data_IF_502192857696
#
_entry.id   IF_502192857696
#
_cell.length_a   1.000
_cell.length_b   1.000
_cell.length_c   1.000
_cell.angle_alpha   90.00
_cell.angle_beta   90.00
_cell.angle_gamma   90.00
#
_symmetry.space_group_name_H-M   'P 1'
#
loop_
_entity.id
_entity.type
_entity.pdbx_description
1 polymer ?
#
# COMPACT_ATOMS: atom_id res chain seq x y z
N UNK A 1 6.18 -2.08 -73.94
CA UNK A 1 5.59 -1.52 -72.65
C UNK A 1 3.75 -1.53 -73.32
N UNK A 2 2.67 -1.87 -73.31
CA UNK A 2 1.65 -1.89 -73.82
C UNK A 2 0.18 -2.30 -72.52
N UNK A 3 -0.67 -1.85 -71.81
CA UNK A 3 -1.76 -1.34 -72.91
C UNK A 3 -2.53 -1.28 -72.13
N UNK A 4 -3.54 -0.42 -72.06
CA UNK A 4 -5.54 -0.33 -72.01
C UNK A 4 -5.88 -0.03 -70.57
N UNK A 5 -6.41 0.82 -70.59
CA UNK A 5 -8.01 1.29 -69.85
C UNK A 5 -8.90 0.35 -69.80
N UNK A 6 -9.68 0.07 -68.89
CA UNK A 6 -10.66 -0.10 -68.82
C UNK A 6 -11.77 -0.23 -67.67
N UNK A 7 -13.14 0.72 -67.44
CA UNK A 7 -13.87 0.68 -66.42
C UNK A 7 -14.53 -0.99 -66.67
N UNK A 8 -15.09 -1.03 -65.11
CA UNK A 8 -16.63 -1.22 -65.17
C UNK A 8 -16.70 -2.36 -63.76
N UNK A 9 -17.60 -2.14 -62.96
CA UNK A 9 -18.85 -2.78 -62.34
C UNK A 9 -18.73 -4.25 -62.27
N UNK A 10 -18.43 -4.38 -60.40
CA UNK A 10 -18.92 -5.94 -60.23
C UNK A 10 -20.22 -5.96 -59.85
N UNK A 11 -20.96 -6.75 -61.09
CA UNK A 11 -22.44 -7.47 -60.46
C UNK A 11 -22.25 -8.71 -59.63
N UNK A 12 -23.09 -8.46 -58.75
CA UNK A 12 -23.38 -9.98 -57.77
C UNK A 12 -23.28 -11.45 -57.88
N UNK A 13 -22.62 -11.96 -57.30
CA UNK A 13 -23.20 -13.42 -57.16
C UNK A 13 -23.61 -13.85 -55.74
N UNK A 14 -24.35 -14.22 -55.41
CA UNK A 14 -25.12 -15.00 -54.02
C UNK A 14 -24.83 -16.24 -54.36
N UNK A 15 -24.22 -16.73 -53.32
CA UNK A 15 -23.84 -18.55 -53.15
C UNK A 15 -24.70 -18.49 -51.30
N UNK A 16 -25.36 -19.33 -51.55
CA UNK A 16 -25.59 -19.45 -49.77
C UNK A 16 -25.20 -20.30 -49.06
N UNK A 17 -24.79 -20.48 -47.68
CA UNK A 17 -24.99 -21.37 -46.98
C UNK A 17 -25.62 -21.29 -46.06
N UNK A 18 -26.17 -22.83 -45.72
CA UNK A 18 -26.94 -22.78 -44.35
C UNK A 18 -25.83 -22.52 -42.69
N UNK A 19 -26.41 -21.53 -42.31
CA UNK A 19 -25.58 -21.49 -40.82
C UNK A 19 -25.99 -22.64 -39.93
N UNK A 20 -25.21 -23.15 -39.72
CA UNK A 20 -25.34 -24.19 -38.73
C UNK A 20 -25.16 -23.60 -37.34
N UNK A 21 -25.94 -24.39 -36.29
CA UNK A 21 -26.06 -23.59 -35.15
C UNK A 21 -24.85 -23.88 -34.51
N UNK A 22 -23.38 -22.89 -34.22
CA UNK A 22 -22.44 -22.93 -33.76
C UNK A 22 -22.08 -23.19 -32.17
N UNK A 23 -21.48 -24.63 -31.45
CA UNK A 23 -21.69 -25.02 -30.27
C UNK A 23 -21.34 -23.36 -29.32
N UNK A 24 -22.57 -23.34 -28.23
CA UNK A 24 -22.05 -22.03 -27.51
C UNK A 24 -20.77 -22.82 -26.59
N UNK A 25 -19.92 -21.82 -26.79
CA UNK A 25 -18.30 -21.79 -26.54
C UNK A 25 -18.74 -21.81 -24.78
N UNK A 26 -18.59 -22.67 -24.22
CA UNK A 26 -18.67 -22.75 -22.76
C UNK A 26 -17.71 -21.43 -21.89
N UNK A 27 -18.36 -20.51 -21.84
CA UNK A 27 -17.41 -19.52 -21.46
C UNK A 27 -16.39 -19.83 -20.07
N UNK A 28 -15.40 -19.55 -19.87
CA UNK A 28 -14.67 -20.06 -18.53
C UNK A 28 -14.74 -19.03 -18.04
N UNK A 29 -15.15 -19.28 -16.26
CA UNK A 29 -15.24 -18.03 -15.55
C UNK A 29 -14.10 -16.92 -15.45
N UNK A 30 -14.35 -15.53 -16.01
CA UNK A 30 -12.97 -14.47 -15.57
C UNK A 30 -12.45 -14.40 -14.71
N UNK A 31 -11.07 -14.74 -14.06
CA UNK A 31 -10.53 -15.22 -12.86
C UNK A 31 -10.82 -13.41 -12.37
N UNK A 32 -11.54 -12.95 -11.69
CA UNK A 32 -11.40 -11.90 -10.78
C UNK A 32 -10.34 -11.60 -9.77
N UNK A 33 -9.62 -10.23 -10.96
CA UNK A 33 -8.39 -9.96 -10.21
C UNK A 33 -8.73 -9.55 -8.63
N UNK A 34 -7.82 -10.85 -7.99
CA UNK A 34 -6.94 -10.57 -6.65
C UNK A 34 -6.80 -9.65 -6.56
N UNK A 35 -6.69 -8.62 -6.42
CA UNK A 35 -5.44 -7.38 -5.97
C UNK A 35 -4.24 -7.74 -4.93
N UNK A 36 -3.49 -7.75 -5.48
CA UNK A 36 -2.16 -8.52 -4.83
C UNK A 36 -1.49 -7.17 -3.81
N UNK A 37 -2.41 -7.17 -3.11
CA UNK A 37 -1.30 -5.98 -1.72
C UNK A 37 0.09 -6.04 -1.68
N UNK A 38 0.94 -5.39 -2.17
CA UNK A 38 2.09 -5.48 -2.16
C UNK A 38 3.13 -4.81 -0.49
N UNK A 39 3.81 -5.88 -0.27
CA UNK A 39 4.20 -5.88 1.17
C UNK A 39 4.95 -4.25 1.42
N UNK A 40 4.80 -2.94 0.89
CA UNK A 40 4.68 -1.93 1.82
C UNK A 40 3.59 -1.55 1.83
N UNK A 41 2.39 -2.07 1.44
CA UNK A 41 1.21 -1.90 2.05
C UNK A 41 0.59 -2.28 3.07
N UNK A 42 1.10 -3.37 2.95
CA UNK A 42 1.40 -4.50 4.21
C UNK A 42 1.79 -3.16 5.43
N UNK A 43 2.94 -2.81 5.42
CA UNK A 43 4.23 -2.48 6.43
C UNK A 43 3.64 -1.07 6.48
N UNK A 44 2.86 -0.30 5.62
CA UNK A 44 2.39 0.76 6.03
C UNK A 44 1.17 0.71 7.02
N UNK A 45 0.75 -0.11 6.10
CA UNK A 45 -0.95 -0.14 7.47
C UNK A 45 -0.48 -0.71 8.78
N UNK A 46 -0.03 -1.88 8.72
CA UNK A 46 0.93 -1.85 10.24
C UNK A 46 1.59 -0.88 11.14
N UNK A 47 2.33 0.03 10.49
CA UNK A 47 2.58 1.05 10.80
C UNK A 47 1.61 2.19 11.19
N UNK A 48 0.93 2.83 10.46
CA UNK A 48 0.02 3.28 10.60
C UNK A 48 -1.04 2.90 11.47
N UNK A 49 -1.62 1.48 12.08
CA UNK A 49 -1.99 0.87 13.34
C UNK A 49 -1.19 1.10 14.44
N UNK A 50 0.42 1.25 14.83
CA UNK A 50 1.18 1.41 15.78
C UNK A 50 1.22 2.93 15.78
N UNK A 51 1.26 3.75 15.21
CA UNK A 51 1.30 5.16 15.37
C UNK A 51 0.10 5.82 15.99
N UNK A 52 -1.21 4.87 15.94
CA UNK A 52 -2.26 5.35 16.52
C UNK A 52 -2.81 5.43 18.28
N UNK A 53 -2.26 3.42 18.02
CA UNK A 53 -1.95 3.20 19.43
C UNK A 53 -1.01 3.89 20.63
N UNK A 54 0.10 4.71 19.59
CA UNK A 54 0.92 5.12 20.22
C UNK A 54 0.60 6.54 20.79
N UNK A 55 -0.56 7.08 19.51
CA UNK A 55 -1.05 7.93 20.24
C UNK A 55 -2.10 8.33 21.47
N UNK A 56 -2.29 7.03 21.69
CA UNK A 56 -3.91 6.44 22.64
C UNK A 56 -2.78 6.42 23.91
N UNK A 57 -2.15 5.51 23.97
CA UNK A 57 -1.01 4.96 25.17
C UNK A 57 -0.62 6.51 25.38
N UNK A 58 0.11 7.74 25.10
CA UNK A 58 0.36 8.95 25.36
C UNK A 58 -0.51 9.80 25.89
N UNK A 59 -2.06 9.84 25.35
CA UNK A 59 -2.91 10.45 26.09
C UNK A 59 -3.71 9.90 26.93
N UNK A 60 -3.78 8.29 27.15
CA UNK A 60 -4.35 7.81 28.29
C UNK A 60 -3.88 6.14 28.23
N UNK A 61 -2.62 6.50 28.91
CA UNK A 61 -1.52 5.94 29.45
C UNK A 61 -2.34 4.43 30.26
N UNK A 62 -1.75 3.40 29.80
CA UNK A 62 -2.50 1.88 30.82
C UNK A 62 -1.75 2.22 32.19
N UNK A 63 -2.74 2.16 33.36
CA UNK A 63 -2.51 1.83 34.19
C UNK A 63 -1.60 0.79 34.77
N UNK A 64 -1.46 -0.17 34.54
CA UNK A 64 -1.11 -1.51 34.33
C UNK A 64 -0.17 -2.10 34.04
N UNK A 65 0.87 -1.24 32.99
CA UNK A 65 1.88 -1.42 31.92
C UNK A 65 2.80 0.12 32.01
N UNK A 66 3.87 -0.83 32.36
CA UNK A 66 5.09 -0.14 32.74
C UNK A 66 5.93 0.91 31.02
N UNK A 67 6.16 2.01 31.71
CA UNK A 67 6.82 2.73 30.23
C UNK A 67 7.95 2.22 29.29
N UNK A 68 8.39 1.33 30.10
CA UNK A 68 9.04 0.46 28.72
C UNK A 68 8.69 -0.52 28.30
N UNK A 69 7.94 -1.33 29.11
CA UNK A 69 6.90 -2.56 28.20
C UNK A 69 6.43 -1.54 27.39
N UNK A 70 5.59 -0.34 27.48
CA UNK A 70 4.90 0.07 26.43
C UNK A 70 6.06 0.29 25.28
N UNK A 71 7.30 0.49 25.37
CA UNK A 71 8.09 0.83 24.47
C UNK A 71 8.83 0.27 23.90
N UNK A 72 8.72 -1.28 24.61
CA UNK A 72 9.19 -2.30 23.73
C UNK A 72 8.56 -2.73 22.72
N UNK A 73 6.93 -2.94 23.25
CA UNK A 73 5.85 -3.53 22.37
C UNK A 73 5.29 -2.84 21.07
N UNK A 74 5.52 -1.46 21.45
CA UNK A 74 6.07 -0.67 19.96
C UNK A 74 6.67 -0.99 19.15
N UNK A 75 8.34 -0.95 19.82
CA UNK A 75 9.16 -1.06 19.13
C UNK A 75 9.50 -2.08 18.30
N UNK A 76 8.97 -3.17 18.78
CA UNK A 76 8.68 -4.67 18.00
C UNK A 76 8.16 -4.66 17.10
N UNK A 77 6.52 -3.75 17.08
CA UNK A 77 5.35 -3.83 15.87
C UNK A 77 6.25 -2.83 14.87
N UNK A 78 6.98 -1.87 15.25
CA UNK A 78 7.62 -1.14 14.11
C UNK A 78 8.86 -1.34 13.56
N UNK A 79 9.36 -2.95 14.17
CA UNK A 79 10.57 -3.50 13.55
C UNK A 79 9.53 -4.83 12.42
N UNK A 80 8.59 -4.71 12.84
CA UNK A 80 8.17 -6.01 12.32
C UNK A 80 7.31 -5.22 11.00
N UNK A 81 6.54 -4.06 11.12
CA UNK A 81 6.62 -3.37 9.99
C UNK A 81 7.86 -2.85 9.02
N UNK A 82 9.10 -2.96 9.53
CA UNK A 82 10.15 -2.65 8.93
C UNK A 82 10.76 -4.04 8.06
N UNK A 83 10.62 -5.26 8.36
CA UNK A 83 10.85 -6.34 7.94
C UNK A 83 10.35 -6.72 7.14
N UNK A 84 9.26 -6.07 6.77
CA UNK A 84 7.91 -6.19 5.47
C UNK A 84 8.47 -5.03 4.42
N UNK A 85 8.91 -3.99 4.85
CA UNK A 85 8.65 -2.73 3.97
C UNK A 85 9.89 -2.99 3.21
N UNK A 86 10.17 -1.98 1.99
CA UNK A 86 11.14 -2.24 1.07
C UNK A 86 11.90 -0.30 0.70
N UNK A 87 12.69 -0.35 -0.04
CA UNK A 87 13.03 0.85 -0.65
C UNK A 87 12.92 1.88 0.67
N UNK A 88 12.53 3.00 0.15
CA UNK A 88 11.78 4.30 0.95
C UNK A 88 11.48 3.64 2.58
N UNK A 89 10.54 3.16 2.20
CA UNK A 89 9.62 2.96 3.28
C UNK A 89 10.43 2.53 4.10
N UNK A 90 11.27 1.24 4.02
CA UNK A 90 12.01 0.56 4.91
C UNK A 90 13.33 1.57 4.86
N UNK A 91 13.67 2.53 4.40
CA UNK A 91 14.39 3.41 5.30
C UNK A 91 14.30 4.55 6.09
N UNK A 92 12.87 4.97 5.79
CA UNK A 92 12.23 6.28 6.90
C UNK A 92 11.90 5.34 7.97
N UNK A 93 11.56 3.97 8.17
CA UNK A 93 11.15 2.94 9.35
C UNK A 93 12.19 2.96 10.38
N UNK A 94 13.63 2.52 9.39
CA UNK A 94 14.56 2.42 10.08
C UNK A 94 14.93 3.79 11.10
N UNK A 95 15.20 4.76 10.18
CA UNK A 95 15.47 6.21 10.89
C UNK A 95 14.46 6.52 12.16
N UNK A 96 13.10 6.44 11.59
CA UNK A 96 12.55 6.58 12.97
C UNK A 96 13.05 5.65 14.19
N UNK A 97 13.12 4.34 14.29
CA UNK A 97 13.08 3.61 15.18
C UNK A 97 14.62 4.11 15.63
N UNK A 98 15.53 4.51 15.19
CA UNK A 98 16.94 5.12 15.23
C UNK A 98 17.06 6.27 16.03
N UNK A 99 16.07 6.98 15.85
CA UNK A 99 15.59 8.50 16.55
C UNK A 99 14.97 8.36 18.22
N UNK A 100 14.41 7.02 18.55
CA UNK A 100 13.76 6.98 19.52
C UNK A 100 14.57 6.94 20.75
N UNK A 101 14.57 7.84 21.54
CA UNK A 101 15.17 8.37 22.87
C UNK A 101 15.54 6.98 24.22
N UNK A 102 16.34 6.84 23.93
CA UNK A 102 16.60 5.39 25.38
C UNK A 102 15.69 6.03 26.38
N UNK A 103 15.44 6.90 26.80
CA UNK A 103 14.29 7.21 27.80
C UNK A 103 12.80 6.57 27.36
N UNK A 104 13.14 6.40 26.65
CA UNK A 104 11.21 5.22 25.95
C UNK A 104 10.55 6.89 24.92
N UNK A 105 9.25 5.73 24.79
CA UNK A 105 8.64 6.73 24.17
C UNK A 105 7.06 7.66 25.38
N UNK A 106 7.68 7.70 26.45
CA UNK A 106 7.30 8.52 27.34
C UNK A 106 7.85 10.03 27.37
N UNK A 107 9.02 9.87 26.49
CA UNK A 107 10.28 11.44 26.40
C UNK A 107 9.18 12.03 25.30
N UNK A 108 7.79 10.98 24.57
CA UNK A 108 7.14 12.12 23.77
C UNK A 108 5.93 13.22 24.31
N UNK A 109 6.35 12.94 25.73
CA UNK A 109 5.25 13.56 26.02
C UNK A 109 5.75 15.02 26.16
N UNK A 110 7.42 15.18 26.60
CA UNK A 110 7.90 16.43 27.08
C UNK A 110 8.02 17.49 25.21
N UNK A 111 8.32 15.99 24.44
CA UNK A 111 9.41 16.38 22.97
C UNK A 111 8.37 15.81 21.81
N UNK A 112 7.96 15.66 21.32
CA UNK A 112 7.31 14.90 20.00
C UNK A 112 8.07 15.73 18.82
N UNK A 113 8.31 16.67 18.68
CA UNK A 113 8.78 17.59 17.38
C UNK A 113 9.55 16.84 16.10
N UNK A 114 10.29 16.07 16.67
CA UNK A 114 11.13 15.21 15.57
C UNK A 114 10.61 13.98 15.09
N UNK A 115 10.16 13.11 16.33
CA UNK A 115 9.27 11.98 16.33
C UNK A 115 8.14 11.97 15.32
N UNK A 116 7.17 12.99 15.50
CA UNK A 116 6.01 13.65 14.57
C UNK A 116 6.81 13.99 12.75
N UNK A 117 7.57 14.75 13.25
CA UNK A 117 8.39 14.77 11.37
C UNK A 117 9.11 13.58 10.98
N UNK A 118 9.43 12.34 11.55
CA UNK A 118 9.53 11.31 11.36
C UNK A 118 8.53 10.51 10.39
N UNK A 119 7.51 10.42 11.51
CA UNK A 119 6.45 9.73 11.19
C UNK A 119 5.92 10.18 10.07
N UNK A 120 5.59 11.68 9.76
CA UNK A 120 5.12 12.16 8.29
C UNK A 120 5.97 11.67 7.36
N UNK A 121 7.43 11.57 7.47
CA UNK A 121 8.21 11.19 6.50
C UNK A 121 8.11 9.68 6.24
N UNK A 122 7.35 8.77 6.93
CA UNK A 122 7.27 7.49 6.72
C UNK A 122 6.25 7.19 5.82
N UNK A 123 5.02 8.01 6.33
CA UNK A 123 3.63 8.70 5.47
C UNK A 123 3.65 8.85 4.31
N UNK A 124 4.88 10.09 4.50
CA UNK A 124 5.08 10.50 2.73
C UNK A 124 5.30 9.18 1.51
N UNK A 125 6.34 8.69 1.97
CA UNK A 125 6.78 7.20 1.24
C UNK A 125 5.91 5.96 1.37
N UNK A 126 5.29 5.96 2.70
CA UNK A 126 3.71 4.72 1.87
C UNK A 126 2.86 5.40 0.89
N UNK A 127 2.16 7.14 1.15
CA UNK A 127 1.70 7.89 -0.32
C UNK A 127 1.96 7.33 -1.66
N UNK A 128 3.27 7.37 -1.45
CA UNK A 128 4.49 7.35 -2.85
C UNK A 128 4.34 5.97 -3.48
N UNK A 129 4.22 4.77 -2.24
CA UNK A 129 3.64 3.58 -3.24
C UNK A 129 2.15 2.91 -2.85
N UNK A 130 1.57 4.19 -2.79
CA UNK A 130 0.38 3.96 -2.38
C UNK A 130 -0.20 3.83 -1.92
N UNK A 131 -0.21 3.36 -0.62
CA UNK A 131 -0.89 2.97 0.73
C UNK A 131 -0.97 4.38 1.46
N UNK A 132 -2.25 4.62 1.93
CA UNK A 132 -2.64 5.49 2.41
C UNK A 132 -2.20 5.68 3.84
N UNK A 133 -1.83 6.20 5.07
CA UNK A 133 -1.80 5.95 6.13
C UNK A 133 -2.28 7.19 7.24
N UNK A 134 -3.15 6.51 7.94
CA UNK A 134 -3.87 7.62 9.02
C UNK A 134 -2.44 8.15 10.20
N UNK A 135 -2.22 9.59 10.14
CA UNK A 135 -1.40 10.09 10.77
C UNK A 135 -2.46 10.38 12.50
N UNK A 136 -2.32 10.26 13.80
CA UNK A 136 -2.47 11.11 14.46
C UNK A 136 -1.19 11.61 15.37
N UNK A 137 -1.62 12.88 15.39
CA UNK A 137 -0.87 13.85 16.43
C UNK A 137 -1.44 14.11 17.72
N UNK A 138 -0.76 13.97 18.95
CA UNK A 138 -1.08 14.60 20.15
C UNK A 138 -0.72 15.59 20.58
N UNK A 139 -1.71 16.64 20.87
CA UNK A 139 -0.92 17.74 20.97
C UNK A 139 -2.03 18.34 22.24
#
# INVERSE_FOLDING_TARGET
MRRFVFCAVAVLLLAGCASEPEPEAVREPTPTPTVEVSANQEACASFGEVSVDLAEVIVNPPTDMTAVEATDGMLERIDSAYLLASGDVATRLQRLMDEIPEQGMFWLIVDDTDYLANVGSVARACEADGAEMRIVSWG
#
